data_IF_875826502477
#
_entry.id   IF_875826502477
#
_cell.length_a   1.000
_cell.length_b   1.000
_cell.length_c   1.000
_cell.angle_alpha   90.00
_cell.angle_beta   90.00
_cell.angle_gamma   90.00
#
_symmetry.space_group_name_H-M   'P 1'
#
loop_
_entity.id
_entity.type
_entity.pdbx_description
1 polymer ?
#
# COMPACT_ATOMS: atom_id res chain seq x y z
N UNK A 1 12.74 13.46 10.79
CA UNK A 1 11.06 12.93 10.59
C UNK A 1 10.80 12.96 9.16
N UNK A 2 10.12 12.34 8.69
CA UNK A 2 9.47 11.99 7.26
C UNK A 2 8.28 12.52 7.13
N UNK A 3 7.39 13.58 6.27
CA UNK A 3 6.63 14.54 6.47
C UNK A 3 5.77 13.13 5.28
N UNK A 4 4.42 12.77 6.12
CA UNK A 4 3.28 11.81 5.63
C UNK A 4 2.51 12.66 4.61
N UNK A 5 2.43 12.54 3.87
CA UNK A 5 1.39 13.02 2.55
C UNK A 5 0.52 11.94 2.27
N UNK A 6 -0.99 12.30 2.02
CA UNK A 6 -1.63 11.37 1.33
C UNK A 6 -2.06 12.10 0.01
N UNK A 7 -2.28 11.55 -0.85
CA UNK A 7 -3.29 11.71 -2.40
C UNK A 7 -4.38 12.02 -1.82
N UNK A 8 -4.86 12.51 -2.86
CA UNK A 8 -6.78 12.73 -2.72
C UNK A 8 -7.16 11.62 -2.33
N UNK A 9 -6.82 10.25 -3.31
CA UNK A 9 -7.51 9.06 -3.24
C UNK A 9 -7.42 8.48 -1.34
N UNK A 10 -5.96 8.48 -1.32
CA UNK A 10 -5.72 7.96 0.38
C UNK A 10 -6.68 8.66 1.06
N UNK A 11 -6.69 10.44 0.88
CA UNK A 11 -7.44 10.90 1.66
C UNK A 11 -9.08 10.02 2.19
N UNK A 12 -9.98 10.10 0.86
CA UNK A 12 -10.77 9.68 0.57
C UNK A 12 -11.22 7.93 1.27
N UNK A 13 -9.85 7.14 1.04
CA UNK A 13 -9.77 6.17 2.12
C UNK A 13 -9.95 6.34 3.69
N UNK A 14 -9.39 7.26 4.10
CA UNK A 14 -8.95 7.32 5.74
C UNK A 14 -10.28 7.80 5.85
N UNK A 15 -10.88 8.76 5.40
CA UNK A 15 -12.51 9.00 5.22
C UNK A 15 -13.43 8.49 5.40
N UNK A 16 -13.48 6.95 4.64
CA UNK A 16 -14.16 6.24 5.01
C UNK A 16 -14.43 5.05 5.56
N UNK A 17 -13.35 5.17 6.33
CA UNK A 17 -13.08 3.88 7.65
C UNK A 17 -13.72 4.42 8.50
N UNK A 18 -14.24 3.48 9.18
CA UNK A 18 -14.70 3.57 10.54
C UNK A 18 -14.38 4.10 11.97
N UNK A 19 -14.79 4.98 12.73
CA UNK A 19 -14.04 5.41 13.75
C UNK A 19 -12.95 4.56 14.48
N UNK A 20 -12.99 2.70 14.42
CA UNK A 20 -12.04 2.30 15.38
C UNK A 20 -10.85 2.05 14.45
N UNK A 21 -11.11 1.81 13.10
CA UNK A 21 -10.57 1.49 12.11
C UNK A 21 -9.47 2.64 11.60
N UNK A 22 -10.20 4.12 11.29
CA UNK A 22 -9.44 5.75 11.49
C UNK A 22 -8.13 4.99 12.46
N UNK A 23 -8.58 5.49 13.80
CA UNK A 23 -7.43 5.62 14.73
C UNK A 23 -6.40 4.46 14.66
N UNK A 24 -6.51 3.30 14.22
CA UNK A 24 -5.88 2.20 14.20
C UNK A 24 -4.87 2.71 12.75
N UNK A 25 -5.66 3.27 11.61
CA UNK A 25 -4.75 3.97 10.56
C UNK A 25 -3.92 5.25 10.57
N UNK A 26 -4.17 6.11 11.48
CA UNK A 26 -3.80 7.07 11.73
C UNK A 26 -2.58 6.76 12.77
N UNK A 27 -2.86 6.16 13.83
CA UNK A 27 -1.34 5.52 14.16
C UNK A 27 -0.56 4.84 13.56
N UNK A 28 -0.82 3.92 13.16
CA UNK A 28 0.08 3.63 11.36
C UNK A 28 0.62 4.72 10.82
N UNK A 29 0.10 6.19 10.43
CA UNK A 29 0.41 7.01 9.48
C UNK A 29 1.54 7.98 9.87
N UNK A 30 1.20 7.94 11.45
CA UNK A 30 2.29 8.55 12.78
C UNK A 30 3.56 7.49 12.50
N UNK A 31 2.97 6.23 12.89
CA UNK A 31 4.33 5.60 12.49
C UNK A 31 5.37 5.55 11.67
N UNK A 32 4.91 6.17 10.14
CA UNK A 32 5.75 6.51 8.92
C UNK A 32 6.79 7.98 8.67
N UNK A 33 6.19 8.85 9.98
CA UNK A 33 7.19 9.76 10.14
C UNK A 33 8.79 9.30 10.77
N UNK A 34 8.67 8.06 11.09
CA UNK A 34 9.85 7.37 11.93
C UNK A 34 10.73 6.20 11.09
N UNK A 35 11.16 6.61 9.90
CA UNK A 35 12.24 5.65 9.84
C UNK A 35 11.54 4.85 8.57
N UNK A 36 10.41 5.12 7.72
CA UNK A 36 9.84 4.81 6.77
C UNK A 36 10.21 3.53 6.25
N UNK A 37 11.64 3.98 5.85
CA UNK A 37 12.35 2.85 4.69
C UNK A 37 12.77 1.60 5.29
N UNK A 38 12.25 1.29 6.79
CA UNK A 38 12.36 0.11 7.91
C UNK A 38 11.11 -0.12 7.81
N UNK A 39 9.85 0.19 7.58
CA UNK A 39 8.43 0.01 7.60
C UNK A 39 8.07 -0.66 6.91
N UNK A 40 6.94 -1.75 7.03
CA UNK A 40 6.36 -2.62 6.09
C UNK A 40 7.26 -3.61 5.08
N UNK A 41 6.97 -3.80 4.14
CA UNK A 41 7.30 -4.65 3.42
C UNK A 41 7.45 -4.40 1.69
N UNK A 42 8.68 -4.30 1.33
CA UNK A 42 8.86 -3.77 -0.14
C UNK A 42 8.23 -4.45 -1.26
N UNK A 43 7.43 -4.17 -1.96
CA UNK A 43 6.94 -4.89 -3.00
C UNK A 43 7.76 -5.52 -4.05
N UNK A 44 8.40 -5.31 -4.31
CA UNK A 44 9.63 -6.16 -4.70
C UNK A 44 9.55 -5.58 -6.48
N UNK A 45 10.44 -6.56 -7.25
CA UNK A 45 9.96 -6.83 -8.70
C UNK A 45 9.57 -8.04 -9.24
N UNK A 46 8.10 -7.87 -10.02
CA UNK A 46 7.75 -8.83 -10.12
C UNK A 46 7.40 -9.14 -11.78
N UNK A 47 7.43 -9.90 -12.21
CA UNK A 47 6.84 -10.52 -13.65
C UNK A 47 5.71 -9.59 -14.02
N UNK A 48 6.13 -8.24 -14.82
CA UNK A 48 5.32 -7.32 -14.81
C UNK A 48 5.67 -5.82 -15.11
N UNK A 49 6.63 -5.70 -13.80
CA UNK A 49 7.10 -4.56 -13.48
C UNK A 49 8.09 -4.33 -12.04
N UNK A 50 7.93 -2.98 -12.20
CA UNK A 50 9.36 -3.10 -10.93
C UNK A 50 8.51 -1.80 -9.98
N UNK A 51 8.21 -2.82 -8.39
CA UNK A 51 7.60 -1.64 -7.40
C UNK A 51 8.64 -1.70 -6.38
N UNK A 52 9.71 -1.62 -5.78
CA UNK A 52 11.15 -1.45 -5.54
C UNK A 52 11.24 -0.26 -4.86
N UNK A 53 10.51 0.93 -5.08
CA UNK A 53 9.86 2.12 -4.92
C UNK A 53 8.85 2.15 -3.85
N UNK A 54 8.21 0.97 -4.15
CA UNK A 54 6.85 1.16 -3.42
C UNK A 54 6.80 0.00 -2.03
N UNK A 55 6.42 0.35 -0.43
CA UNK A 55 6.17 -0.26 0.32
C UNK A 55 4.90 -0.35 0.80
N UNK A 56 4.53 -2.17 1.29
CA UNK A 56 3.21 -2.55 2.56
C UNK A 56 3.44 -2.37 3.50
N UNK A 57 2.24 -1.80 4.18
CA UNK A 57 2.44 -2.16 5.92
C UNK A 57 1.16 -2.59 6.10
N UNK A 58 0.83 -3.44 6.65
CA UNK A 58 -0.05 -4.30 7.30
C UNK A 58 -0.17 -3.63 8.56
N UNK A 59 -1.60 -3.38 9.34
CA UNK A 59 -1.84 -2.45 10.26
C UNK A 59 -3.35 -3.14 11.13
N UNK A 60 -3.45 -3.49 12.07
CA UNK A 60 -4.92 -3.64 12.64
C UNK A 60 -5.05 -4.78 12.83
N UNK A 61 -4.12 -5.82 12.99
CA UNK A 61 -4.50 -6.84 13.40
C UNK A 61 -4.57 -7.79 11.99
N UNK A 62 -4.07 -7.47 10.83
CA UNK A 62 -4.12 -7.51 9.04
C UNK A 62 -5.50 -7.17 8.47
N UNK A 63 -6.73 -6.29 9.53
CA UNK A 63 -7.32 -5.97 8.87
C UNK A 63 -6.96 -4.85 7.82
N UNK A 64 -5.84 -4.52 7.89
CA UNK A 64 -6.16 -3.16 6.90
C UNK A 64 -4.67 -3.57 6.45
N UNK A 65 -4.21 -2.19 5.01
CA UNK A 65 -3.10 -2.21 4.29
C UNK A 65 -2.95 -0.87 3.85
N UNK A 66 -2.10 -0.24 4.06
CA UNK A 66 -1.05 1.06 3.61
C UNK A 66 -0.14 0.95 2.76
N UNK A 67 -0.50 1.13 1.30
CA UNK A 67 0.53 1.47 0.13
C UNK A 67 1.16 3.11 -0.12
N UNK A 68 2.57 2.71 0.23
CA UNK A 68 3.52 4.23 0.50
C UNK A 68 4.48 4.15 -0.48
N UNK A 69 5.10 4.81 -0.96
CA UNK A 69 6.66 5.45 -1.23
C UNK A 69 7.34 6.05 -0.64
N UNK A 70 8.78 5.81 0.13
CA UNK A 70 9.74 6.80 0.62
C UNK A 70 10.28 7.83 -0.81
N UNK A 71 10.20 9.07 -0.72
CA UNK A 71 10.80 9.91 -1.45
C UNK A 71 11.98 9.51 -1.36
N UNK A 72 13.39 9.40 -2.40
CA UNK A 72 14.52 9.34 -2.52
C UNK A 72 15.76 10.22 -1.60
N UNK A 73 14.87 11.21 -1.08
CA UNK A 73 16.07 11.81 0.09
C UNK A 73 14.80 11.59 1.71
N UNK A 74 14.48 10.42 1.39
CA UNK A 74 14.17 10.47 2.76
C UNK A 74 13.03 11.05 3.63
N UNK A 75 12.89 12.18 3.11
CA UNK A 75 12.13 13.46 3.66
C UNK A 75 10.44 13.43 3.22
N UNK A 76 9.87 12.71 2.53
CA UNK A 76 8.68 12.77 2.62
C UNK A 76 8.32 11.39 2.21
N UNK A 77 6.80 10.75 2.57
CA UNK A 77 6.04 9.31 2.19
C UNK A 77 4.94 10.00 1.87
N UNK A 78 4.70 9.49 0.91
CA UNK A 78 3.88 9.45 -0.37
C UNK A 78 2.48 8.32 -0.06
N UNK A 79 1.56 8.33 0.35
CA UNK A 79 0.48 7.52 0.84
C UNK A 79 -0.35 7.71 -0.30
N UNK A 80 -0.77 6.26 -1.69
CA UNK A 80 -1.37 6.02 -1.93
C UNK A 80 -2.75 5.67 -1.84
N UNK A 81 -2.70 4.43 -0.77
CA UNK A 81 -4.06 4.18 -0.58
C UNK A 81 -3.93 3.18 0.70
N UNK A 82 -5.44 3.50 1.38
CA UNK A 82 -5.60 2.47 2.56
C UNK A 82 -6.54 2.23 2.69
N UNK A 83 -6.54 0.72 3.01
CA UNK A 83 -8.46 -0.25 3.04
C UNK A 83 -8.04 -1.18 3.69
N UNK A 84 -9.18 -2.07 3.38
CA UNK A 84 -9.41 -3.33 4.30
C UNK A 84 -8.59 -4.30 3.99
N UNK A 85 -8.95 -5.74 4.74
CA UNK A 85 -8.55 -6.96 4.07
C UNK A 85 -8.29 -7.56 2.84
N UNK A 86 -9.23 -7.21 1.48
CA UNK A 86 -9.66 -7.32 0.55
C UNK A 86 -8.47 -7.10 -0.12
N UNK A 87 -7.28 -7.57 -0.01
CA UNK A 87 -5.83 -7.32 -1.25
C UNK A 87 -6.44 -6.66 -2.38
N UNK A 88 -7.08 -7.55 -2.81
CA UNK A 88 -7.84 -7.68 -4.12
C UNK A 88 -8.75 -5.91 -4.13
N UNK A 89 -9.38 -5.77 -3.18
CA UNK A 89 -10.09 -4.26 -3.75
C UNK A 89 -9.53 -2.77 -3.56
N UNK A 90 -8.59 -2.71 -2.21
CA UNK A 90 -7.22 -1.98 -1.88
C UNK A 90 -6.77 -1.98 -2.98
N UNK A 91 -6.31 -2.84 -3.77
CA UNK A 91 -5.22 -3.09 -5.09
C UNK A 91 -5.83 -2.72 -6.10
N UNK A 92 -7.10 -3.07 -6.47
CA UNK A 92 -7.66 -2.49 -7.80
C UNK A 92 -8.26 -1.20 -7.51
N UNK A 93 -8.35 -0.36 -6.42
CA UNK A 93 -8.84 1.26 -6.40
C UNK A 93 -7.43 1.63 -6.32
N UNK A 94 -6.33 0.97 -5.89
CA UNK A 94 -4.88 2.03 -6.01
C UNK A 94 -4.63 1.77 -7.98
N UNK A 95 -4.82 1.10 -8.49
CA UNK A 95 -4.77 0.60 -9.81
C UNK A 95 -5.54 1.31 -10.63
N UNK A 96 -7.27 1.67 -10.70
CA UNK A 96 -7.66 2.52 -10.92
C UNK A 96 -7.31 4.41 -10.57
N UNK A 97 -7.07 4.89 -9.60
CA UNK A 97 -6.51 5.73 -9.41
C UNK A 97 -5.19 6.24 -9.96
N UNK A 98 -4.21 5.53 -10.18
CA UNK A 98 -3.03 5.32 -11.04
C UNK A 98 -3.18 5.91 -12.68
N UNK A 99 -4.95 4.91 -13.00
CA UNK A 99 -4.17 5.10 -13.96
C UNK A 99 -5.12 6.52 -14.52
N UNK A 100 -5.74 7.38 -13.64
CA UNK A 100 -6.68 8.53 -13.91
C UNK A 100 -5.88 10.21 -13.57
N UNK A 101 -4.60 9.72 -13.00
CA UNK A 101 -3.64 10.44 -12.75
C UNK A 101 -2.35 10.89 -13.79
N UNK A 102 -2.46 10.41 -14.77
CA UNK A 102 -2.00 10.78 -16.36
C UNK A 102 -0.25 10.10 -16.02
N UNK A 103 0.07 9.48 -14.82
CA UNK A 103 1.16 8.86 -14.90
C UNK A 103 1.56 7.67 -15.55
N UNK A 104 1.89 7.20 -16.63
CA UNK A 104 1.65 6.18 -17.79
C UNK A 104 2.32 5.21 -16.79
N UNK A 105 3.49 5.45 -16.15
CA UNK A 105 4.47 4.40 -15.59
C UNK A 105 3.76 3.97 -14.32
N UNK A 106 3.06 4.70 -13.76
CA UNK A 106 2.45 4.67 -12.46
C UNK A 106 1.12 3.93 -12.35
N UNK A 107 0.43 3.89 -13.57
CA UNK A 107 -0.35 3.40 -14.00
C UNK A 107 -0.43 1.73 -14.72
N UNK A 108 0.93 1.59 -15.26
CA UNK A 108 1.25 0.14 -15.48
C UNK A 108 2.06 -0.72 -14.36
N UNK A 109 2.60 0.31 -13.53
CA UNK A 109 3.01 -1.06 -12.57
C UNK A 109 1.83 -1.27 -10.89
N UNK A 110 0.87 -0.16 -11.49
CA UNK A 110 -0.62 -0.44 -10.60
C UNK A 110 -1.33 -1.77 -11.51
N UNK A 111 -0.91 -1.90 -12.47
CA UNK A 111 -1.60 -2.86 -13.43
C UNK A 111 -1.14 -4.21 -12.77
N UNK A 112 -0.18 -4.41 -12.53
CA UNK A 112 0.92 -6.12 -12.42
C UNK A 112 0.94 -6.18 -10.98
N UNK A 113 0.80 -5.08 -10.30
CA UNK A 113 0.85 -5.66 -8.99
C UNK A 113 -0.56 -5.99 -8.32
N UNK A 114 -1.36 -5.98 -9.24
CA UNK A 114 -2.72 -6.70 -8.90
C UNK A 114 -2.49 -8.56 -9.21
N UNK A 115 -1.67 -8.41 -10.22
CA UNK A 115 -1.76 -9.95 -10.83
C UNK A 115 -0.32 -10.18 -9.47
N UNK A 116 0.63 -9.62 -8.97
CA UNK A 116 1.64 -10.02 -7.63
C UNK A 116 0.98 -10.53 -6.35
N UNK A 117 -0.12 -9.42 -6.09
CA UNK A 117 -0.68 -9.85 -4.95
C UNK A 117 -1.87 -10.86 -5.03
N UNK A 118 -2.42 -11.70 -5.99
CA UNK A 118 -3.45 -12.22 -5.96
C UNK A 118 -2.76 -13.95 -5.67
N UNK A 119 -1.41 -13.95 -5.99
CA UNK A 119 -0.39 -15.37 -6.24
C UNK A 119 0.20 -15.79 -4.98
N UNK A 120 -0.22 -14.76 -3.85
CA UNK A 120 0.65 -15.09 -2.60
C UNK A 120 -0.45 -15.62 -1.49
N UNK A 121 -1.97 -15.82 -1.96
CA UNK A 121 -2.77 -16.21 -1.28
C UNK A 121 -3.16 -17.78 -1.71
N UNK A 122 -2.44 -18.23 -2.31
CA UNK A 122 -2.54 -19.75 -2.67
C UNK A 122 -1.50 -20.74 -2.86
N UNK A 123 -0.91 -20.42 -2.07
CA UNK A 123 0.06 -21.60 -1.24
C UNK A 123 -0.30 -22.48 -0.57
N UNK A 124 -1.16 -24.29 -1.01
CA UNK A 124 -1.17 -25.22 0.02
C UNK A 124 -0.50 -25.38 1.49
N UNK A 125 -1.08 -24.66 2.44
CA UNK A 125 -0.11 -25.05 3.36
C UNK A 125 0.69 -26.72 3.60
N UNK A 126 2.00 -26.64 4.16
CA UNK A 126 2.47 -28.26 4.12
C UNK A 126 1.47 -29.34 4.58
N UNK A 127 1.05 -29.77 3.67
CA UNK A 127 0.36 -30.89 3.91
C UNK A 127 1.18 -31.92 4.59
N UNK A 128 0.37 -32.29 5.94
CA UNK A 128 1.59 -32.94 6.60
C UNK A 128 1.03 -34.12 6.56
N UNK A 129 1.72 -35.04 6.50
CA UNK A 129 1.52 -36.24 6.35
C UNK A 129 1.88 -37.32 7.42
#
# INVERSE_FOLDING_TARGET
MARVQLTDDAREDLRDLDGSARVVVLKALRKLEHEPEKRGEPLGSRPGGDLTTFRKLVVGNRAFRIVYRVEADGTAVVVWVIGPRADAECYNLAVARLRMHGDRELARLARMLLDAAFAQEDRPGPVSE
#
